data_IF_523961750578
#
_entry.id   IF_523961750578
#
_cell.length_a   1.000
_cell.length_b   1.000
_cell.length_c   1.000
_cell.angle_alpha   90.00
_cell.angle_beta   90.00
_cell.angle_gamma   90.00
#
_symmetry.space_group_name_H-M   'P 1'
#
loop_
_entity.id
_entity.type
_entity.pdbx_description
1 polymer ?
#
# COMPACT_ATOMS: atom_id res chain seq x y z
N UNK A 1 -1.36 -15.39 -6.38
CA UNK A 1 -1.26 -13.68 -6.92
C UNK A 1 -0.07 -12.93 -6.22
N UNK A 2 0.73 -12.31 -6.59
CA UNK A 2 1.34 -11.13 -6.49
C UNK A 2 1.01 -9.54 -6.14
N UNK A 3 0.59 -9.31 -5.23
CA UNK A 3 0.23 -8.02 -4.21
C UNK A 3 1.70 -7.17 -4.11
N UNK A 4 1.91 -6.04 -4.75
CA UNK A 4 2.93 -5.08 -4.67
C UNK A 4 2.73 -4.29 -3.18
N UNK A 5 3.11 -3.96 -2.38
CA UNK A 5 2.75 -3.15 -0.99
C UNK A 5 3.70 -2.15 -0.64
N UNK A 6 3.38 -0.77 -1.04
CA UNK A 6 4.39 0.47 -0.92
C UNK A 6 3.63 1.38 -0.08
N UNK A 7 4.25 2.16 0.23
CA UNK A 7 4.00 3.48 1.40
C UNK A 7 4.72 4.58 1.04
N UNK A 8 4.07 6.12 1.87
CA UNK A 8 5.17 7.09 1.76
C UNK A 8 6.06 7.35 0.60
N UNK A 9 5.59 7.58 -0.49
CA UNK A 9 6.05 8.22 -1.82
C UNK A 9 7.02 9.75 -1.60
N UNK A 10 6.20 10.34 -0.87
CA UNK A 10 6.45 11.81 -0.53
C UNK A 10 7.16 12.61 -2.04
N UNK A 11 6.39 12.36 -3.21
CA UNK A 11 6.97 13.51 -4.11
C UNK A 11 8.13 12.52 -5.16
N UNK A 12 8.42 11.31 -4.30
CA UNK A 12 9.67 10.83 -4.85
C UNK A 12 9.85 10.07 -5.83
N UNK A 13 9.29 10.34 -7.06
CA UNK A 13 9.00 10.09 -8.81
C UNK A 13 10.03 8.86 -8.86
N UNK A 14 11.32 9.64 -8.90
CA UNK A 14 12.23 8.47 -9.55
C UNK A 14 12.10 7.08 -8.17
N UNK A 15 12.16 7.10 -7.08
CA UNK A 15 12.00 5.99 -6.13
C UNK A 15 10.85 5.21 -6.59
N UNK A 16 9.64 6.44 -6.60
CA UNK A 16 8.25 5.40 -7.22
C UNK A 16 8.62 4.64 -8.48
N UNK A 17 9.22 5.31 -9.53
CA UNK A 17 9.40 4.52 -10.61
C UNK A 17 10.40 3.52 -10.39
N UNK A 18 11.34 3.27 -9.80
CA UNK A 18 12.21 2.03 -9.31
C UNK A 18 11.23 1.26 -8.77
N UNK A 19 10.12 1.51 -7.88
CA UNK A 19 9.13 0.78 -6.97
C UNK A 19 8.59 -0.23 -8.07
N UNK A 20 7.98 0.48 -8.84
CA UNK A 20 7.07 0.27 -10.25
C UNK A 20 7.55 -0.88 -11.24
N UNK A 21 8.81 -0.52 -11.74
CA UNK A 21 9.74 -1.62 -12.43
C UNK A 21 9.84 -2.60 -11.45
N UNK A 22 10.51 -2.68 -10.45
CA UNK A 22 10.73 -3.82 -9.65
C UNK A 22 9.77 -4.61 -9.05
N UNK A 23 8.20 -4.41 -9.11
CA UNK A 23 6.30 -5.03 -9.30
C UNK A 23 6.67 -5.38 -10.74
N UNK A 24 6.88 -4.95 -11.43
CA UNK A 24 6.75 -5.64 -12.96
C UNK A 24 7.65 -6.77 -12.93
N UNK A 25 8.76 -6.52 -12.83
CA UNK A 25 9.96 -7.76 -12.63
C UNK A 25 9.84 -8.38 -11.57
N UNK A 26 9.04 -8.91 -10.37
CA UNK A 26 8.56 -10.15 -9.72
C UNK A 26 7.04 -10.19 -9.79
N UNK A 27 6.33 -9.87 -11.26
CA UNK A 27 5.03 -10.03 -11.53
C UNK A 27 4.07 -9.49 -10.42
N UNK A 28 3.95 -8.59 -10.14
CA UNK A 28 3.03 -8.11 -8.99
C UNK A 28 1.35 -8.32 -10.01
N UNK A 29 0.53 -8.30 -9.79
CA UNK A 29 -0.72 -8.34 -10.65
C UNK A 29 -1.23 -6.81 -9.74
N UNK A 30 -1.57 -6.68 -8.73
CA UNK A 30 -2.30 -5.28 -8.13
C UNK A 30 -1.28 -4.75 -6.84
N UNK A 31 -1.68 -2.99 -6.94
CA UNK A 31 -1.07 -2.71 -5.65
C UNK A 31 -1.71 -2.70 -4.72
N UNK A 32 -1.34 -2.26 -3.28
CA UNK A 32 -1.73 -1.64 -2.26
C UNK A 32 -0.71 -0.74 -2.05
N UNK A 33 -1.45 0.51 -1.41
CA UNK A 33 -1.13 1.70 -1.05
C UNK A 33 -1.56 2.20 -0.15
N UNK A 34 -0.02 2.45 1.54
CA UNK A 34 -0.68 2.91 2.31
C UNK A 34 -0.67 3.98 2.77
N UNK A 35 -0.84 5.26 1.69
CA UNK A 35 -0.98 6.54 1.95
C UNK A 35 0.26 7.19 1.63
N UNK A 36 0.48 8.68 2.06
CA UNK A 36 1.68 9.50 1.33
C UNK A 36 2.18 9.95 0.40
N UNK A 37 1.31 9.88 -0.66
CA UNK A 37 1.00 10.29 -2.26
C UNK A 37 2.39 12.05 -1.78
N UNK A 38 1.65 13.01 -0.95
CA UNK A 38 1.83 14.24 -0.76
C UNK A 38 0.81 15.24 -2.09
N UNK A 39 1.10 14.68 -3.26
CA UNK A 39 0.68 15.58 -3.75
C UNK A 39 -0.02 14.53 -5.24
N UNK A 40 -1.00 15.58 -6.15
CA UNK A 40 -1.55 14.46 -7.38
C UNK A 40 -0.37 13.83 -8.36
N UNK A 41 1.00 14.60 -8.21
CA UNK A 41 1.67 14.08 -8.92
C UNK A 41 2.38 12.41 -9.29
N UNK A 42 2.85 12.09 -7.79
CA UNK A 42 2.27 10.51 -7.08
C UNK A 42 1.36 9.71 -7.58
N UNK A 43 0.15 10.61 -7.24
CA UNK A 43 -1.11 9.63 -7.77
C UNK A 43 -1.47 9.16 -9.22
N UNK A 44 -0.79 10.13 -9.64
CA UNK A 44 -1.00 10.03 -11.31
C UNK A 44 0.20 9.14 -11.91
N UNK A 45 1.49 9.29 -10.92
CA UNK A 45 2.48 8.31 -11.96
C UNK A 45 1.88 6.44 -11.24
N UNK A 46 1.01 6.63 -9.72
CA UNK A 46 0.29 5.49 -9.55
C UNK A 46 -0.57 4.90 -10.25
N UNK A 47 -1.01 5.79 -10.93
CA UNK A 47 -2.50 5.38 -11.61
C UNK A 47 -2.26 4.89 -13.21
N UNK A 48 -0.69 4.88 -13.33
CA UNK A 48 -0.34 4.47 -14.74
C UNK A 48 -0.10 2.93 -14.79
N UNK A 49 -0.17 2.45 -13.40
CA UNK A 49 -0.01 0.84 -13.20
C UNK A 49 -1.34 0.05 -14.09
N UNK A 50 -0.84 -0.88 -14.46
CA UNK A 50 -1.32 -1.83 -15.40
C UNK A 50 -2.67 -2.52 -14.53
N UNK A 51 -2.26 -2.74 -13.50
CA UNK A 51 -3.55 -3.57 -12.68
C UNK A 51 -4.06 -3.04 -11.34
N UNK A 52 -4.83 -3.14 -10.68
CA UNK A 52 -5.97 -2.75 -9.62
C UNK A 52 -5.08 -2.30 -9.06
N UNK A 53 -5.34 -0.96 -8.46
CA UNK A 53 -4.91 -0.18 -7.46
C UNK A 53 -5.72 0.08 -5.90
N UNK A 54 -5.04 -0.10 -4.97
CA UNK A 54 -5.61 -0.02 -3.39
C UNK A 54 -4.92 1.00 -2.96
N UNK A 55 -5.83 2.09 -2.42
CA UNK A 55 -5.01 3.35 -1.62
C UNK A 55 -5.53 3.65 -0.57
N UNK A 56 -5.06 4.17 0.21
CA UNK A 56 -5.50 5.02 1.60
C UNK A 56 -4.84 6.47 1.35
N UNK A 57 -5.17 7.24 1.95
CA UNK A 57 -4.61 8.68 1.85
C UNK A 57 -3.52 8.21 3.15
N UNK A 58 -2.74 9.51 3.76
CA UNK A 58 -1.81 9.34 4.78
C UNK A 58 -2.19 11.17 5.34
N UNK A 59 -0.60 11.79 6.32
CA UNK A 59 -1.20 12.80 7.05
C UNK A 59 -0.44 13.29 6.06
N UNK A 60 0.56 13.59 5.14
CA UNK A 60 0.91 14.56 3.96
C UNK A 60 0.51 14.08 3.17
N UNK A 61 -0.78 13.96 2.79
CA UNK A 61 -1.67 14.02 1.25
C UNK A 61 -2.81 15.46 1.55
N UNK A 62 -1.67 16.72 0.61
CA UNK A 62 -1.80 18.05 1.08
C UNK A 62 -2.84 18.07 -0.11
N UNK A 63 -3.58 17.73 -1.08
CA UNK A 63 -4.21 18.31 -1.92
C UNK A 63 -5.17 17.19 -2.50
N UNK A 64 -5.71 16.70 -0.95
CA UNK A 64 -6.79 15.40 -1.43
C UNK A 64 -7.73 15.46 -2.50
N UNK A 65 -8.59 16.66 -2.60
CA UNK A 65 -9.03 16.67 -3.84
C UNK A 65 -8.89 16.22 -5.25
N UNK A 66 -7.73 17.38 -5.14
CA UNK A 66 -6.68 17.38 -6.77
C UNK A 66 -5.95 15.36 -6.90
N UNK A 67 -5.89 15.35 -5.54
CA UNK A 67 -5.40 13.52 -5.58
C UNK A 67 -6.71 12.81 -6.46
N UNK A 68 -7.85 13.02 -5.68
CA UNK A 68 -9.12 12.01 -5.56
C UNK A 68 -9.23 12.38 -7.09
N UNK A 69 -9.63 13.90 -7.95
CA UNK A 69 -9.87 13.95 -9.06
C UNK A 69 -9.17 12.92 -10.45
N UNK A 70 -7.37 13.06 -9.51
CA UNK A 70 -6.57 12.50 -10.62
C UNK A 70 -6.73 10.91 -11.25
N UNK A 71 -7.16 10.58 -10.34
CA UNK A 71 -7.58 9.02 -9.76
C UNK A 71 -9.27 8.59 -9.81
N UNK A 72 -10.02 9.42 -10.36
CA UNK A 72 -11.59 9.36 -10.30
C UNK A 72 -12.44 8.50 -11.59
N UNK A 73 -11.49 8.42 -12.68
CA UNK A 73 -11.45 8.00 -13.90
C UNK A 73 -11.12 6.60 -14.08
N UNK A 74 -9.95 6.19 -13.39
CA UNK A 74 -9.51 4.81 -13.46
C UNK A 74 -10.45 3.88 -12.87
N UNK A 75 -10.91 3.67 -13.38
CA UNK A 75 -12.31 2.25 -13.06
C UNK A 75 -10.83 0.95 -12.29
N UNK A 76 -9.89 1.17 -12.37
CA UNK A 76 -8.67 0.19 -11.64
C UNK A 76 -8.22 0.45 -10.49
N UNK A 77 -8.49 1.79 -10.52
CA UNK A 77 -7.64 2.69 -9.15
C UNK A 77 -9.04 2.80 -7.78
N UNK A 78 -9.06 2.41 -6.93
CA UNK A 78 -9.32 2.26 -5.88
C UNK A 78 -9.24 3.19 -4.53
N UNK A 79 -9.64 4.66 -4.15
CA UNK A 79 -9.43 5.08 -3.09
C UNK A 79 -10.18 5.46 -2.06
N UNK A 80 -9.91 4.52 -0.80
CA UNK A 80 -10.55 4.31 0.31
C UNK A 80 -10.76 5.58 1.49
N UNK A 81 -10.02 6.38 1.04
CA UNK A 81 -10.28 7.62 2.39
C UNK A 81 -8.98 7.23 3.91
N UNK A 82 -9.38 7.51 4.46
CA UNK A 82 -8.45 7.14 5.16
C UNK A 82 -7.79 5.98 5.77
N UNK A 83 -8.81 4.88 5.39
CA UNK A 83 -8.91 3.48 5.39
C UNK A 83 -9.80 2.71 4.50
N UNK A 84 -9.68 1.49 4.60
CA UNK A 84 -10.07 0.39 3.18
C UNK A 84 -10.09 -0.50 4.10
N UNK A 85 -11.25 -2.08 4.03
CA UNK A 85 -11.28 -3.14 4.40
C UNK A 85 -12.50 -2.87 5.20
N UNK A 86 -13.62 -2.12 6.11
CA UNK A 86 -14.33 -2.04 6.53
C UNK A 86 -15.23 -2.87 6.06
N UNK A 87 -16.72 -2.97 6.33
CA UNK A 87 -18.00 -3.69 6.35
C UNK A 87 -18.71 -3.50 4.84
N UNK A 88 -18.05 -2.00 4.75
CA UNK A 88 -18.74 -1.26 3.58
C UNK A 88 -17.78 -1.69 2.39
N UNK A 89 -16.54 -1.67 2.69
CA UNK A 89 -15.40 -1.13 1.70
C UNK A 89 -14.76 -2.41 1.73
N UNK A 90 -15.19 -3.98 1.89
CA UNK A 90 -13.98 -5.23 2.04
C UNK A 90 -13.41 -5.03 0.81
N UNK A 91 -12.21 -4.72 0.89
CA UNK A 91 -10.85 -5.26 0.16
C UNK A 91 -11.15 -7.27 0.00
N UNK A 92 -11.55 -7.38 -0.71
CA UNK A 92 -10.70 -8.99 -1.16
C UNK A 92 -9.89 -9.32 -2.16
N UNK A 93 -8.55 -9.53 -1.86
CA UNK A 93 -7.94 -10.02 -3.33
C UNK A 93 -7.77 -11.33 -3.31
N UNK A 94 -7.98 -12.34 -3.92
CA UNK A 94 -8.02 -13.31 -4.40
C UNK A 94 -7.99 -14.01 -2.98
N UNK A 95 -9.48 -13.98 -2.60
CA UNK A 95 -9.90 -14.71 -1.08
C UNK A 95 -9.50 -14.29 0.01
N UNK A 96 -8.30 -13.00 0.10
CA UNK A 96 -7.80 -12.29 0.86
C UNK A 96 -8.22 -11.64 1.50
N UNK A 97 -8.72 -11.30 2.94
CA UNK A 97 -9.62 -10.38 3.50
C UNK A 97 -8.23 -9.44 3.94
N UNK A 98 -8.32 -8.27 3.61
CA UNK A 98 -7.38 -6.96 3.27
C UNK A 98 -7.49 -5.94 3.88
N UNK A 99 -7.32 -5.26 5.32
CA UNK A 99 -7.28 -4.17 5.46
C UNK A 99 -5.95 -2.70 5.18
N UNK A 100 -6.40 -1.45 4.75
CA UNK A 100 -5.43 -0.79 4.47
C UNK A 100 -5.98 0.31 5.36
N UNK A 101 -4.33 0.98 6.06
CA UNK A 101 -4.46 2.76 6.99
C UNK A 101 -3.32 2.96 6.35
N UNK A 102 -3.50 3.77 6.84
CA UNK A 102 -2.15 4.74 6.70
C UNK A 102 -0.93 4.24 8.10
N UNK A 103 -2.25 4.40 9.28
CA UNK A 103 -1.29 4.49 10.81
C UNK A 103 -1.08 3.49 11.23
N UNK A 104 -0.08 2.64 11.52
CA UNK A 104 0.07 1.25 12.38
C UNK A 104 -0.88 1.16 13.80
N UNK A 105 -0.92 2.55 14.28
CA UNK A 105 -1.68 3.06 15.33
C UNK A 105 -3.56 2.18 15.42
N UNK A 106 -3.63 1.92 14.04
CA UNK A 106 -5.34 1.54 13.54
C UNK A 106 -4.82 0.39 13.13
N UNK A 107 -3.66 -0.28 12.49
CA UNK A 107 -3.47 -1.11 11.73
C UNK A 107 -3.03 -2.58 12.96
N UNK A 108 -2.13 -2.13 13.96
CA UNK A 108 -2.05 -3.44 14.96
C UNK A 108 -3.50 -3.94 15.66
N UNK A 109 -4.34 -3.10 16.10
CA UNK A 109 -5.66 -3.62 16.97
C UNK A 109 -5.97 -4.12 15.79
N UNK A 110 -6.51 -3.93 14.75
CA UNK A 110 -7.11 -4.69 13.56
C UNK A 110 -6.85 -5.86 13.23
N UNK A 111 -5.52 -5.77 13.18
CA UNK A 111 -5.13 -7.30 12.21
C UNK A 111 -5.26 -8.29 13.83
N UNK A 112 -5.44 -8.19 15.28
CA UNK A 112 -5.64 -8.68 16.07
C UNK A 112 -7.33 -9.13 16.08
N UNK A 113 -8.03 -8.57 15.64
CA UNK A 113 -9.04 -8.91 15.67
C UNK A 113 -9.74 -10.06 15.39
N UNK A 114 -8.71 -10.48 14.30
CA UNK A 114 -9.06 -12.14 13.52
C UNK A 114 -10.31 -11.89 12.25
N UNK A 115 -10.58 -10.54 11.88
CA UNK A 115 -11.17 -9.94 10.77
C UNK A 115 -10.33 -10.38 9.31
N UNK A 116 -9.12 -10.23 9.23
CA UNK A 116 -8.51 -9.84 8.13
C UNK A 116 -7.66 -11.43 8.36
N UNK A 117 -6.91 -11.32 7.08
CA UNK A 117 -5.99 -12.04 6.78
C UNK A 117 -4.55 -11.65 6.62
N UNK A 118 -4.55 -9.99 6.24
CA UNK A 118 -3.55 -9.31 6.01
C UNK A 118 -3.98 -7.88 6.43
N UNK A 119 -3.35 -7.37 6.98
CA UNK A 119 -3.41 -5.83 6.93
C UNK A 119 -1.90 -4.72 6.65
N UNK A 120 -2.24 -3.84 6.18
CA UNK A 120 -1.43 -3.21 5.57
C UNK A 120 -1.45 -1.81 6.10
N UNK A 121 0.25 -1.00 6.74
CA UNK A 121 0.56 0.04 6.80
C UNK A 121 1.32 0.96 6.32
N UNK A 122 1.62 2.13 6.94
CA UNK A 122 3.25 3.10 6.14
C UNK A 122 3.30 4.03 7.60
N UNK A 123 3.61 5.30 6.94
CA UNK A 123 3.65 6.32 8.41
C UNK A 123 4.95 6.49 9.37
N UNK A 124 5.55 5.31 9.54
CA UNK A 124 6.28 5.11 10.60
C UNK A 124 8.04 5.15 9.12
N UNK A 125 7.92 5.00 8.47
CA UNK A 125 8.85 4.62 7.66
C UNK A 125 9.84 3.71 7.40
N UNK A 126 9.30 2.74 8.41
CA UNK A 126 10.11 1.55 9.10
C UNK A 126 9.49 -0.21 8.49
N UNK A 127 9.99 -0.55 7.65
CA UNK A 127 9.90 -2.00 7.13
C UNK A 127 9.34 -2.52 7.86
N UNK A 128 8.44 -3.02 8.64
CA UNK A 128 8.42 -3.54 9.67
C UNK A 128 7.09 -5.49 9.17
N UNK A 129 6.91 -6.35 9.76
CA UNK A 129 6.21 -7.65 9.53
C UNK A 129 6.21 -8.38 11.17
N UNK A 130 4.65 -8.59 11.80
CA UNK A 130 4.14 -9.44 12.45
C UNK A 130 3.28 -10.44 12.16
N UNK A 131 3.06 -11.27 12.90
CA UNK A 131 1.87 -12.10 12.66
C UNK A 131 1.20 -12.24 13.81
N UNK A 132 -0.24 -11.64 13.85
CA UNK A 132 -1.47 -12.46 15.20
C UNK A 132 -2.40 -13.07 14.61
N UNK A 133 -1.72 -14.04 15.54
CA UNK A 133 -2.94 -15.59 14.97
C UNK A 133 -2.57 -15.95 13.42
N UNK A 134 -3.83 -15.65 12.52
CA UNK A 134 -3.31 -15.72 11.21
C UNK A 134 -2.91 -14.78 10.28
N UNK A 135 -3.43 -13.43 10.95
CA UNK A 135 -2.95 -12.47 9.94
C UNK A 135 -1.82 -12.15 10.18
N UNK A 136 -1.63 -11.66 9.06
CA UNK A 136 -0.22 -10.50 9.10
C UNK A 136 -0.30 -9.23 8.96
N UNK A 137 0.32 -8.46 9.78
CA UNK A 137 0.40 -7.04 9.54
C UNK A 137 2.09 -6.86 8.79
N UNK A 138 1.83 -5.61 8.17
CA UNK A 138 3.06 -5.09 7.72
C UNK A 138 3.36 -3.72 7.43
N UNK A 139 3.84 -3.13 7.17
CA UNK A 139 4.64 -1.80 6.65
C UNK A 139 5.67 -2.16 5.80
N UNK A 140 5.79 -1.69 4.69
CA UNK A 140 6.67 -1.95 3.64
C UNK A 140 7.46 -0.89 3.71
N UNK A 141 7.75 -0.14 4.96
CA UNK A 141 8.41 0.80 5.02
C UNK A 141 8.56 2.39 4.28
N UNK A 142 9.18 3.05 3.42
CA UNK A 142 9.35 4.00 2.52
C UNK A 142 9.44 4.16 1.19
N UNK A 143 9.09 4.39 0.65
CA UNK A 143 9.81 4.49 -0.78
C UNK A 143 10.23 5.33 -1.22
N UNK A 144 10.22 6.58 -0.21
CA UNK A 144 10.97 8.31 -0.28
C UNK A 144 12.16 8.03 -0.19
N UNK A 145 12.74 7.06 0.74
CA UNK A 145 14.25 7.30 1.36
C UNK A 145 14.66 8.76 1.71
N UNK A 146 13.68 8.89 2.49
CA UNK A 146 14.29 10.13 3.75
C UNK A 146 14.50 9.49 5.03
N UNK A 147 14.06 8.83 5.21
CA UNK A 147 14.88 8.15 6.96
C UNK A 147 15.63 7.27 7.14
N UNK A 148 15.57 6.68 5.61
CA UNK A 148 16.50 5.12 5.64
C UNK A 148 16.24 4.83 4.55
N UNK A 149 16.52 3.84 4.14
CA UNK A 149 17.08 2.51 2.73
C UNK A 149 15.31 2.78 2.58
N UNK A 150 15.68 3.06 1.13
CA UNK A 150 13.67 3.11 0.30
C UNK A 150 13.06 1.35 0.62
N UNK A 151 12.26 1.19 0.79
CA UNK A 151 11.88 -0.12 0.66
C UNK A 151 10.15 -0.23 0.47
N UNK A 152 9.93 -1.60 -0.63
CA UNK A 152 8.89 -2.01 -0.61
C UNK A 152 8.47 -3.15 -0.37
N UNK A 153 7.10 -3.91 -0.27
CA UNK A 153 6.91 -5.49 -0.09
C UNK A 153 6.50 -6.05 -1.09
N UNK A 154 6.60 -7.29 -0.94
CA UNK A 154 5.77 -8.45 -2.07
C UNK A 154 4.94 -8.86 -0.87
N UNK A 155 3.27 -9.39 -1.26
CA UNK A 155 2.65 -10.06 -0.47
C UNK A 155 2.12 -11.29 -1.35
N UNK A 156 2.45 -12.65 -1.18
CA UNK A 156 1.79 -14.04 -1.98
C UNK A 156 0.63 -14.19 -0.89
N UNK A 157 -0.46 -14.11 -2.45
CA UNK A 157 -1.96 -14.52 -1.31
C UNK A 157 -1.89 -16.36 -1.38
N UNK A 158 -1.06 -16.87 -2.17
CA UNK A 158 -1.35 -18.66 -2.13
C UNK A 158 -0.79 -19.06 -0.99
N UNK A 159 0.89 -18.41 -0.71
CA UNK A 159 1.17 -18.50 0.46
C UNK A 159 1.28 -17.70 1.61
N UNK A 160 0.37 -17.10 1.76
CA UNK A 160 -0.13 -15.96 2.76
C UNK A 160 1.38 -15.63 3.14
N UNK A 161 2.45 -15.22 2.53
CA UNK A 161 3.87 -14.72 3.04
C UNK A 161 4.25 -13.64 1.83
N UNK A 162 4.96 -12.58 2.59
CA UNK A 162 5.72 -11.56 2.08
C UNK A 162 6.64 -11.26 2.27
N UNK A 163 7.35 -10.99 1.34
CA UNK A 163 9.25 -10.11 1.13
C UNK A 163 9.23 -8.87 0.98
N UNK A 164 9.78 -8.57 1.99
CA UNK A 164 10.75 -7.40 2.04
C UNK A 164 11.90 -6.84 1.19
N UNK A 165 11.65 -5.57 0.20
CA UNK A 165 12.52 -5.77 -0.93
C UNK A 165 13.01 -3.90 -0.65
N UNK A 166 14.51 -3.86 -0.65
CA UNK A 166 15.00 -2.13 -0.71
C UNK A 166 15.07 -2.22 -2.64
N UNK A 167 15.28 -0.84 -2.47
CA UNK A 167 15.13 0.06 -3.88
C UNK A 167 16.45 0.63 -3.95
N UNK A 168 17.10 -0.16 -5.02
CA UNK A 168 18.52 0.23 -4.93
C UNK A 168 18.83 1.93 -5.27
#
# INVERSE_FOLDING_TARGET
MIIGILSDIHDNLNKLEQALRLFEEKGAQELVFCGDFCSPFSARRLAQWNGPVHAVFGNNDGDRFAISRVVADNPKFRLYGEYGGDEQQLISIDGIRICITHYPFYAVPLARTGWFDAVFAGHTHKAEKQRFGSCLFLNPGEVAGVFGTPTVALYDTALRSSELLELG
#
